data_IF_517215607045
#
_entry.id   IF_517215607045
#
_cell.length_a   1.000
_cell.length_b   1.000
_cell.length_c   1.000
_cell.angle_alpha   90.00
_cell.angle_beta   90.00
_cell.angle_gamma   90.00
#
_symmetry.space_group_name_H-M   'P 1'
#
loop_
_entity.id
_entity.type
_entity.pdbx_description
1 polymer ?
#
# COMPACT_ATOMS: atom_id res chain seq x y z
N UNK A 1 10.71 18.09 -7.81
CA UNK A 1 10.36 16.90 -8.98
C UNK A 1 9.23 16.18 -9.60
N UNK A 2 8.17 16.34 -8.98
CA UNK A 2 6.80 16.38 -9.23
C UNK A 2 6.23 16.85 -10.47
N UNK A 3 6.06 17.98 -10.10
CA UNK A 3 6.24 19.23 -11.11
C UNK A 3 6.75 19.00 -12.45
N UNK A 4 8.06 18.79 -12.69
CA UNK A 4 8.81 18.38 -14.07
C UNK A 4 8.19 17.51 -14.32
N UNK A 5 7.36 16.39 -13.75
CA UNK A 5 6.93 15.06 -13.93
C UNK A 5 5.05 15.17 -14.91
N UNK A 6 4.62 16.42 -14.09
CA UNK A 6 3.27 16.68 -14.58
C UNK A 6 3.72 17.49 -15.78
N UNK A 7 4.81 18.22 -16.05
CA UNK A 7 4.28 18.99 -16.93
C UNK A 7 4.90 18.40 -18.10
N UNK A 8 5.61 17.01 -18.41
CA UNK A 8 5.96 16.20 -18.97
C UNK A 8 5.42 15.22 -19.82
N UNK A 9 4.30 14.93 -18.60
CA UNK A 9 3.05 14.31 -18.91
C UNK A 9 1.60 15.31 -19.51
N UNK A 10 1.65 16.56 -20.03
CA UNK A 10 1.03 17.51 -20.12
C UNK A 10 -0.10 17.63 -19.30
N UNK A 11 0.32 16.98 -17.42
CA UNK A 11 -1.57 17.31 -16.87
C UNK A 11 -1.47 18.49 -16.34
N UNK A 12 -0.76 19.53 -16.75
CA UNK A 12 -0.71 20.55 -16.23
C UNK A 12 -0.24 21.03 -14.74
N UNK A 13 -0.43 21.97 -13.97
CA UNK A 13 0.15 22.52 -12.39
C UNK A 13 -0.90 21.45 -11.91
N UNK A 14 -1.42 20.41 -12.19
CA UNK A 14 -2.07 19.50 -11.22
C UNK A 14 -1.00 18.63 -9.90
N UNK A 15 -0.67 18.45 -10.63
CA UNK A 15 0.66 17.77 -9.61
C UNK A 15 1.98 18.39 -8.64
N UNK A 16 1.65 19.81 -9.30
CA UNK A 16 2.90 21.04 -8.64
C UNK A 16 2.08 21.45 -7.38
N UNK A 17 2.73 20.59 -6.33
CA UNK A 17 2.90 21.01 -4.58
C UNK A 17 3.19 21.87 -4.64
N UNK A 18 2.38 23.52 -4.91
CA UNK A 18 2.44 24.30 -3.70
C UNK A 18 3.47 24.11 -2.86
N UNK A 19 4.63 25.51 -2.03
CA UNK A 19 4.37 24.90 -0.29
C UNK A 19 3.01 24.70 0.44
N UNK A 20 3.88 23.32 1.26
CA UNK A 20 2.43 23.48 1.86
C UNK A 20 1.72 24.44 2.61
N UNK A 21 0.68 24.40 2.49
CA UNK A 21 -0.35 25.83 3.09
C UNK A 21 -0.13 25.83 4.63
N UNK A 22 0.35 24.69 5.22
CA UNK A 22 0.26 24.79 6.51
C UNK A 22 1.65 24.56 7.12
N UNK A 23 1.89 25.10 8.34
CA UNK A 23 2.99 25.30 9.31
C UNK A 23 2.58 24.04 10.12
N UNK A 24 4.12 23.26 10.49
CA UNK A 24 4.31 21.91 11.18
C UNK A 24 4.80 23.02 12.62
N UNK A 25 3.76 22.56 13.42
CA UNK A 25 4.25 22.45 15.37
C UNK A 25 4.33 21.59 15.94
N UNK A 26 5.31 21.60 16.94
CA UNK A 26 5.65 20.04 18.03
C UNK A 26 4.99 21.33 19.18
N UNK A 27 3.70 20.59 19.43
CA UNK A 27 3.01 20.75 20.66
C UNK A 27 3.52 19.89 21.74
N UNK A 28 3.82 19.32 21.63
CA UNK A 28 4.71 18.44 23.09
C UNK A 28 5.78 18.14 22.90
N UNK A 29 6.35 18.07 24.17
CA UNK A 29 8.18 17.92 24.67
C UNK A 29 8.52 16.68 24.17
N UNK A 30 7.36 15.72 24.19
CA UNK A 30 8.23 14.58 23.84
C UNK A 30 8.03 13.91 22.11
N UNK A 31 7.39 14.76 21.40
CA UNK A 31 6.80 15.17 20.29
C UNK A 31 8.13 14.51 19.32
N UNK A 32 9.22 15.35 19.35
CA UNK A 32 10.38 14.95 18.05
C UNK A 32 11.06 13.59 18.24
N UNK A 33 11.04 13.15 19.84
CA UNK A 33 11.57 12.05 20.24
C UNK A 33 10.77 11.02 19.84
N UNK A 34 9.45 10.70 19.50
CA UNK A 34 8.80 10.03 19.83
C UNK A 34 8.35 9.77 17.75
N UNK A 35 8.39 10.87 17.56
CA UNK A 35 8.57 11.48 15.59
C UNK A 35 9.90 10.26 15.62
N UNK A 36 11.24 10.28 15.97
CA UNK A 36 11.68 9.88 15.52
C UNK A 36 12.11 7.89 15.73
N UNK A 37 11.48 7.96 16.98
CA UNK A 37 11.22 6.73 17.22
C UNK A 37 10.71 5.60 16.38
N UNK A 38 9.62 6.46 15.88
CA UNK A 38 8.36 5.82 14.97
C UNK A 38 9.23 5.76 13.54
N UNK A 39 10.06 6.49 12.94
CA UNK A 39 10.45 6.65 11.36
C UNK A 39 11.35 5.97 11.59
N UNK A 40 12.32 5.60 12.62
CA UNK A 40 13.77 4.57 12.67
C UNK A 40 13.15 3.17 12.86
N UNK A 41 11.75 3.16 13.39
CA UNK A 41 11.15 1.19 13.36
C UNK A 41 10.52 1.51 12.00
N UNK A 42 10.36 2.29 11.46
CA UNK A 42 9.09 1.68 10.34
C UNK A 42 10.36 1.49 9.11
N UNK A 43 11.34 2.60 8.97
CA UNK A 43 12.50 2.81 8.07
C UNK A 43 12.71 1.49 8.26
N UNK A 44 13.17 0.87 9.43
CA UNK A 44 14.23 -0.51 9.85
C UNK A 44 13.11 -1.76 9.16
N UNK A 45 11.72 -1.28 9.09
CA UNK A 45 10.98 -2.79 9.05
C UNK A 45 11.02 -2.66 7.25
N UNK A 46 11.06 -1.35 6.97
CA UNK A 46 11.21 -1.29 5.36
C UNK A 46 12.20 -1.80 4.76
N UNK A 47 13.47 -1.36 5.26
CA UNK A 47 14.60 -2.18 4.58
C UNK A 47 14.82 -3.48 4.74
N UNK A 48 14.52 -3.92 5.81
CA UNK A 48 14.37 -5.77 6.57
C UNK A 48 13.46 -6.63 5.57
N UNK A 49 12.27 -5.76 5.23
CA UNK A 49 11.01 -6.08 4.58
C UNK A 49 11.42 -7.83 3.26
N UNK A 50 12.78 -7.62 3.00
CA UNK A 50 12.84 -8.76 1.85
C UNK A 50 13.95 -9.71 2.78
N UNK A 51 14.20 -9.43 3.92
CA UNK A 51 14.98 -10.64 5.03
C UNK A 51 13.71 -11.36 5.64
N UNK A 52 12.32 -10.44 6.09
CA UNK A 52 10.94 -10.87 6.25
C UNK A 52 10.29 -11.75 6.08
N UNK A 53 10.20 -11.23 4.02
CA UNK A 53 9.70 -12.00 3.41
C UNK A 53 10.27 -13.76 3.03
N UNK A 54 11.86 -13.67 3.15
CA UNK A 54 12.12 -14.85 3.04
C UNK A 54 11.91 -15.38 3.75
N UNK A 55 12.22 -15.29 5.36
CA UNK A 55 11.61 -16.29 6.38
C UNK A 55 10.19 -16.44 6.77
N UNK A 56 9.59 -15.69 5.93
CA UNK A 56 8.00 -15.96 6.08
C UNK A 56 7.57 -17.15 5.04
N UNK A 57 8.22 -17.13 3.68
CA UNK A 57 8.52 -18.08 2.52
C UNK A 57 9.19 -19.59 3.18
N UNK A 58 9.98 -19.15 3.74
CA UNK A 58 10.69 -20.62 4.24
C UNK A 58 9.94 -21.56 5.45
N UNK A 59 9.03 -20.33 6.03
CA UNK A 59 7.53 -20.93 7.13
C UNK A 59 6.78 -21.98 6.32
N UNK A 60 6.45 -20.97 4.80
CA UNK A 60 5.68 -21.73 4.78
C UNK A 60 6.08 -23.24 3.28
N UNK A 61 7.26 -22.68 2.60
CA UNK A 61 7.73 -23.51 1.86
C UNK A 61 7.42 -25.11 2.55
N UNK A 62 7.96 -25.22 3.47
CA UNK A 62 7.00 -27.11 3.95
C UNK A 62 5.75 -27.70 4.10
N UNK A 63 4.78 -26.25 3.31
CA UNK A 63 3.01 -26.89 3.07
C UNK A 63 3.35 -27.15 1.76
N UNK A 64 4.16 -26.98 0.54
CA UNK A 64 4.70 -27.36 -0.90
C UNK A 64 4.90 -28.46 -0.92
N UNK A 65 4.42 -28.85 -1.98
CA UNK A 65 5.05 -30.16 -2.70
C UNK A 65 6.94 -29.79 -3.18
N UNK A 66 7.56 -30.85 -2.84
CA UNK A 66 9.06 -30.43 -2.85
C UNK A 66 9.48 -30.62 -4.27
N UNK A 67 8.88 -30.31 -5.56
CA UNK A 67 9.28 -30.05 -6.38
C UNK A 67 9.34 -28.85 -6.98
N UNK A 68 8.78 -28.11 -6.26
CA UNK A 68 8.52 -26.16 -6.16
C UNK A 68 9.86 -25.47 -5.36
N UNK A 69 10.61 -25.71 -4.81
CA UNK A 69 11.88 -25.23 -3.74
C UNK A 69 12.58 -24.02 -5.04
N UNK A 70 12.34 -23.93 -6.44
CA UNK A 70 12.80 -23.00 -7.32
C UNK A 70 11.59 -21.75 -7.42
N UNK A 71 10.46 -22.03 -7.11
CA UNK A 71 9.24 -21.23 -7.29
C UNK A 71 9.62 -20.34 -5.97
N UNK A 72 10.10 -20.94 -5.15
CA UNK A 72 10.11 -19.88 -3.69
C UNK A 72 11.14 -18.74 -4.08
N UNK A 73 12.07 -18.72 -4.49
CA UNK A 73 12.98 -17.27 -4.31
C UNK A 73 12.51 -16.60 -5.24
N UNK A 74 11.80 -16.64 -6.48
CA UNK A 74 10.82 -16.08 -7.36
C UNK A 74 9.75 -15.03 -6.38
N UNK A 75 9.22 -16.05 -6.05
CA UNK A 75 8.07 -15.31 -4.53
C UNK A 75 8.52 -14.55 -3.66
N UNK A 76 9.45 -14.70 -3.32
CA UNK A 76 10.37 -13.08 -2.29
C UNK A 76 10.76 -12.20 -2.49
N UNK A 77 11.47 -12.46 -3.81
CA UNK A 77 11.80 -11.17 -4.89
C UNK A 77 10.30 -10.61 -5.21
N UNK A 78 9.35 -11.31 -5.82
CA UNK A 78 8.53 -10.17 -6.18
C UNK A 78 7.59 -9.77 -5.26
N UNK A 79 7.51 -10.50 -4.00
CA UNK A 79 6.96 -9.71 -2.63
C UNK A 79 7.68 -8.69 -2.78
N UNK A 80 8.97 -8.76 -2.28
CA UNK A 80 9.48 -7.30 -1.80
C UNK A 80 9.26 -6.22 -2.64
N UNK A 81 9.70 -6.69 -3.95
CA UNK A 81 8.97 -5.43 -5.13
C UNK A 81 7.69 -4.97 -5.04
N UNK A 82 6.82 -6.21 -4.95
CA UNK A 82 5.40 -5.58 -5.08
C UNK A 82 5.26 -4.26 -3.00
N UNK A 83 5.96 -4.88 -2.23
CA UNK A 83 5.88 -4.40 -1.04
C UNK A 83 6.47 -2.70 -0.93
N UNK A 84 7.78 -2.92 -2.00
CA UNK A 84 8.16 -1.54 -1.59
C UNK A 84 7.69 -0.57 -3.24
N UNK A 85 7.25 -1.12 -3.80
CA UNK A 85 6.25 -0.50 -5.02
C UNK A 85 4.64 -0.09 -4.20
N UNK A 86 4.10 -0.64 -3.31
CA UNK A 86 3.16 -0.28 -2.29
C UNK A 86 3.52 1.19 -1.47
N UNK A 87 4.85 1.01 -0.99
CA UNK A 87 5.24 2.21 -0.16
C UNK A 87 5.65 2.97 -0.61
N UNK A 88 6.31 3.29 -2.05
CA UNK A 88 6.52 4.25 -3.07
C UNK A 88 5.01 4.55 -3.31
N UNK A 89 4.13 4.11 -4.05
CA UNK A 89 2.61 4.93 -4.19
C UNK A 89 2.33 5.52 -2.94
N UNK A 90 2.25 4.92 -1.87
CA UNK A 90 1.81 5.68 -0.30
C UNK A 90 2.37 6.87 0.01
N UNK A 91 3.87 6.69 -0.87
CA UNK A 91 4.34 7.99 -0.36
C UNK A 91 4.39 9.03 -1.31
N UNK A 92 4.49 9.02 -2.43
CA UNK A 92 4.33 9.46 -3.49
C UNK A 92 3.18 10.22 -4.09
N UNK A 93 2.14 9.40 -4.29
CA UNK A 93 0.94 9.43 -4.84
C UNK A 93 -0.44 9.81 -3.63
N UNK A 94 -0.08 8.66 -2.53
CA UNK A 94 -1.51 9.37 -1.85
C UNK A 94 -1.39 9.75 -0.57
N UNK A 95 0.31 10.00 0.12
CA UNK A 95 0.31 10.85 1.17
C UNK A 95 0.11 12.52 0.68
N UNK A 96 0.64 13.02 -0.43
CA UNK A 96 0.96 14.63 -0.57
C UNK A 96 -0.52 14.65 -0.66
N UNK A 97 -1.68 13.94 -1.47
CA UNK A 97 -3.08 14.13 -1.47
C UNK A 97 -3.87 14.27 -0.53
N UNK A 98 -3.43 13.29 0.47
CA UNK A 98 -4.04 12.95 1.57
C UNK A 98 -4.05 14.25 2.49
N UNK A 99 -2.78 14.53 2.62
CA UNK A 99 -2.24 15.70 3.65
C UNK A 99 -2.88 16.84 2.92
N UNK A 100 -2.57 16.94 1.71
CA UNK A 100 -3.12 18.29 1.11
C UNK A 100 -3.85 18.69 1.73
N UNK A 101 -5.46 17.41 1.08
CA UNK A 101 -6.56 17.90 1.46
C UNK A 101 -7.24 17.82 3.15
N UNK A 102 -6.42 16.92 4.02
CA UNK A 102 -6.48 17.43 5.45
C UNK A 102 -6.43 19.18 6.14
N UNK A 103 -4.57 19.27 5.24
CA UNK A 103 -4.16 20.57 5.42
C UNK A 103 -5.03 21.82 4.76
N UNK A 104 -5.86 21.87 3.75
CA UNK A 104 -6.60 22.57 3.06
C UNK A 104 -8.05 22.90 3.69
N UNK A 105 -8.39 21.61 3.96
CA UNK A 105 -10.00 21.52 4.88
C UNK A 105 -10.25 22.60 6.07
N UNK A 106 -11.05 23.45 5.64
CA UNK A 106 -11.19 24.35 6.49
C UNK A 106 -12.96 24.54 7.00
N UNK A 107 -13.44 24.16 8.18
CA UNK A 107 -14.95 24.38 8.28
C UNK A 107 -15.53 25.76 8.71
N UNK A 108 -14.41 26.89 8.96
CA UNK A 108 -14.56 28.36 9.30
C UNK A 108 -13.52 29.05 9.29
N UNK A 109 -13.33 30.51 8.50
CA UNK A 109 -12.44 30.97 8.53
C UNK A 109 -11.45 31.99 9.78
N UNK A 110 -12.55 31.52 10.67
CA UNK A 110 -11.91 31.71 12.45
C UNK A 110 -10.78 31.01 12.80
N UNK A 111 -11.10 29.52 12.20
CA UNK A 111 -9.72 28.55 12.69
C UNK A 111 -8.44 28.44 12.04
N UNK A 112 -7.71 28.75 12.30
CA UNK A 112 -6.14 28.29 11.58
C UNK A 112 -5.72 27.45 11.41
N UNK A 113 -5.53 26.16 10.60
CA UNK A 113 -5.25 24.46 10.80
C UNK A 113 -4.08 24.59 10.99
N UNK A 114 -3.52 24.43 11.99
CA UNK A 114 -2.13 24.29 12.91
C UNK A 114 -2.10 22.61 12.80
N UNK A 115 -1.31 22.15 11.68
CA UNK A 115 -0.98 20.45 12.23
C UNK A 115 0.39 20.04 12.95
N UNK A 116 0.04 19.51 13.93
CA UNK A 116 1.46 18.59 14.81
C UNK A 116 1.95 17.70 14.12
N UNK A 117 3.46 17.65 14.55
CA UNK A 117 4.37 17.06 13.83
C UNK A 117 4.14 15.75 14.07
N UNK A 118 3.54 15.31 15.09
CA UNK A 118 4.07 13.98 15.54
C UNK A 118 2.65 13.33 14.21
N UNK A 119 1.44 13.62 14.44
CA UNK A 119 0.05 13.64 13.40
C UNK A 119 0.74 13.94 12.24
N UNK A 120 1.20 14.57 11.83
CA UNK A 120 2.29 14.75 10.40
C UNK A 120 2.31 13.07 9.72
N UNK A 121 3.24 12.66 10.60
CA UNK A 121 4.34 11.92 10.27
C UNK A 121 3.74 10.50 10.91
N UNK A 122 3.05 10.37 12.23
CA UNK A 122 1.90 9.26 11.75
C UNK A 122 1.18 8.62 10.87
N UNK A 123 0.22 9.75 10.08
CA UNK A 123 -0.23 9.51 9.49
C UNK A 123 0.17 9.01 7.70
N UNK A 124 1.45 10.06 7.56
CA UNK A 124 2.74 9.28 6.45
C UNK A 124 2.90 8.18 6.81
N UNK A 125 3.31 7.91 7.52
CA UNK A 125 4.15 6.03 7.98
C UNK A 125 2.67 5.24 7.81
N UNK A 126 1.20 5.69 8.31
CA UNK A 126 0.32 4.70 8.22
C UNK A 126 0.14 4.59 6.98
N UNK A 127 -0.05 5.71 6.02
CA UNK A 127 -0.42 5.16 4.85
C UNK A 127 0.92 4.34 3.82
N UNK A 128 1.63 4.76 4.00
CA UNK A 128 2.78 4.54 3.13
C UNK A 128 3.04 2.96 3.58
N UNK A 129 2.95 2.14 5.02
CA UNK A 129 3.33 1.21 5.41
C UNK A 129 2.02 -0.07 5.25
N UNK A 130 0.73 0.42 5.40
CA UNK A 130 -0.75 -0.02 5.29
C UNK A 130 -0.54 -0.29 3.29
N UNK A 131 -0.34 0.92 2.46
CA UNK A 131 -0.34 0.37 1.11
C UNK A 131 0.48 -0.39 0.74
N UNK A 132 2.14 -0.72 1.49
CA UNK A 132 3.15 -1.88 1.23
C UNK A 132 2.34 -2.88 1.83
N UNK A 133 1.76 -3.08 2.76
CA UNK A 133 0.81 -4.22 3.05
C UNK A 133 -0.08 -5.34 2.49
N UNK A 134 -1.05 -3.94 1.73
CA UNK A 134 -2.16 -4.33 0.88
C UNK A 134 -1.54 -4.76 -0.57
N UNK A 135 -0.56 -4.28 -1.20
CA UNK A 135 -0.07 -4.76 -2.21
C UNK A 135 0.81 -6.16 -2.79
N UNK A 136 1.02 -6.66 -1.05
CA UNK A 136 1.05 -8.08 -0.97
C UNK A 136 0.16 -8.93 -1.61
N UNK A 137 -1.46 -8.32 -1.62
CA UNK A 137 -2.71 -9.13 -2.03
C UNK A 137 -2.20 -10.33 -3.37
N UNK A 138 -1.63 -9.94 -4.06
CA UNK A 138 -1.27 -10.85 -5.03
C UNK A 138 -0.66 -12.24 -5.01
N UNK A 139 0.06 -11.86 -3.89
CA UNK A 139 0.92 -13.02 -3.71
C UNK A 139 0.48 -14.12 -2.49
N UNK A 140 -0.59 -13.36 -1.49
CA UNK A 140 -1.53 -13.90 -0.54
C UNK A 140 -2.04 -15.24 -1.49
N UNK A 141 -2.90 -14.32 -2.86
CA UNK A 141 -3.91 -14.73 -3.55
C UNK A 141 -2.79 -16.35 -4.18
N UNK A 142 -1.59 -15.90 -4.75
CA UNK A 142 -0.82 -17.10 -4.76
C UNK A 142 -0.48 -17.98 -4.17
N UNK A 143 -0.07 -18.01 -2.45
CA UNK A 143 -0.31 -18.95 -1.50
C UNK A 143 -1.58 -19.89 -1.47
N UNK A 144 -2.68 -18.82 -0.92
CA UNK A 144 -3.62 -19.59 -1.04
C UNK A 144 -4.60 -20.51 -2.13
N UNK A 145 -4.43 -19.90 -3.48
CA UNK A 145 -4.27 -21.05 -4.49
C UNK A 145 -3.70 -22.15 -4.42
N UNK A 146 -2.35 -22.05 -4.18
CA UNK A 146 -1.22 -23.31 -4.42
C UNK A 146 -1.88 -24.25 -3.43
N UNK A 147 -2.16 -23.66 -2.36
CA UNK A 147 -3.07 -24.34 -0.70
C UNK A 147 -4.50 -25.06 -1.41
N UNK A 148 -5.06 -24.94 -2.61
CA UNK A 148 -6.28 -25.51 -3.12
C UNK A 148 -6.84 -24.99 -2.08
N UNK A 149 -7.05 -23.90 -1.28
CA UNK A 149 -7.78 -22.93 -0.67
C UNK A 149 -8.98 -21.70 -1.64
N UNK A 150 -7.94 -21.11 -2.13
CA UNK A 150 -9.09 -19.97 -3.37
C UNK A 150 -8.58 -20.97 -4.76
N UNK A 151 -9.71 -20.53 -5.48
CA UNK A 151 -9.61 -21.18 -6.72
C UNK A 151 -10.43 -20.00 -7.44
N UNK A 152 -10.23 -19.84 -9.36
CA UNK A 152 -10.44 -18.56 -10.01
C UNK A 152 -12.11 -18.16 -9.66
N UNK A 153 -13.02 -19.69 -9.86
CA UNK A 153 -14.08 -19.50 -9.51
C UNK A 153 -14.52 -18.86 -8.53
N UNK A 154 -14.45 -19.09 -7.57
CA UNK A 154 -14.58 -18.63 -5.94
C UNK A 154 -14.00 -17.30 -6.01
N UNK A 155 -12.92 -16.63 -6.32
CA UNK A 155 -13.12 -14.84 -6.92
C UNK A 155 -13.96 -14.39 -7.53
N UNK A 156 -13.72 -15.07 -8.72
CA UNK A 156 -15.21 -13.86 -9.69
C UNK A 156 -16.16 -14.28 -8.74
N UNK A 157 -17.18 -15.27 -8.35
CA UNK A 157 -18.26 -15.10 -8.10
C UNK A 157 -18.59 -14.20 -6.82
N UNK A 158 -16.99 -13.87 -5.60
CA UNK A 158 -17.43 -12.94 -4.96
C UNK A 158 -16.46 -11.70 -4.97
N UNK A 159 -16.65 -11.56 -6.33
CA UNK A 159 -15.77 -10.25 -6.92
C UNK A 159 -16.88 -8.78 -6.69
N UNK A 160 -17.77 -9.01 -6.43
CA UNK A 160 -18.51 -7.82 -5.85
C UNK A 160 -18.17 -7.49 -3.96
N UNK A 161 -17.92 -8.51 -3.54
CA UNK A 161 -18.03 -8.39 -2.30
C UNK A 161 -16.23 -7.96 -2.15
N UNK A 162 -15.39 -8.38 -2.74
CA UNK A 162 -14.12 -8.12 -2.90
C UNK A 162 -14.14 -6.62 -3.06
N UNK A 163 -14.69 -5.84 -4.43
CA UNK A 163 -14.92 -4.61 -4.08
C UNK A 163 -15.21 -3.79 -3.24
N UNK A 164 -16.07 -4.29 -2.28
CA UNK A 164 -16.39 -3.87 -1.34
C UNK A 164 -15.79 -3.66 0.05
N UNK A 165 -14.71 -4.86 -0.12
CA UNK A 165 -13.62 -4.97 0.95
C UNK A 165 -12.48 -3.94 0.65
N UNK A 166 -12.35 -3.80 -0.59
CA UNK A 166 -11.45 -2.75 -1.06
C UNK A 166 -11.60 -1.53 -0.68
N UNK A 167 -12.73 -1.10 -0.84
CA UNK A 167 -13.42 0.10 -0.64
C UNK A 167 -13.32 0.50 1.20
N UNK A 168 -13.54 -0.36 1.97
CA UNK A 168 -13.65 -0.57 3.17
C UNK A 168 -12.03 0.04 3.82
N UNK A 169 -11.60 -1.19 3.12
CA UNK A 169 -9.63 -1.16 3.19
C UNK A 169 -9.14 0.17 2.98
N UNK A 170 -9.58 0.67 1.98
CA UNK A 170 -9.16 1.89 1.40
C UNK A 170 -9.56 3.31 2.67
N UNK A 171 -10.73 3.32 2.86
CA UNK A 171 -11.43 4.47 3.95
C UNK A 171 -10.61 4.26 5.35
N UNK A 172 -10.53 2.53 5.81
CA UNK A 172 -9.19 2.77 6.62
C UNK A 172 -7.67 3.49 6.63
N UNK A 173 -7.18 2.67 5.46
CA UNK A 173 -5.90 3.39 5.21
C UNK A 173 -6.00 5.08 5.01
N UNK A 174 -7.09 5.87 4.17
CA UNK A 174 -6.72 7.03 3.75
C UNK A 174 -7.23 7.45 5.17
N UNK A 175 -7.06 8.90 5.37
CA UNK A 175 -7.94 10.11 6.17
C UNK A 175 -9.29 9.84 5.75
N UNK A 176 -9.82 10.65 6.30
CA UNK A 176 -11.85 10.38 5.74
C UNK A 176 -12.09 11.56 4.88
N UNK A 177 -11.37 11.24 3.30
CA UNK A 177 -11.71 11.89 2.52
C UNK A 177 -11.78 11.52 0.84
N UNK A 178 -12.82 11.72 0.11
CA UNK A 178 -13.40 10.81 -1.05
C UNK A 178 -12.54 10.91 -2.09
N UNK A 179 -11.30 11.51 -2.32
CA UNK A 179 -10.51 11.58 -3.44
C UNK A 179 -9.36 10.66 -3.17
N UNK A 180 -9.04 10.77 -1.63
CA UNK A 180 -7.52 9.72 -1.60
C UNK A 180 -8.00 8.42 -1.42
N UNK A 181 -9.59 8.19 -0.95
CA UNK A 181 -10.32 6.92 -1.20
C UNK A 181 -10.32 6.41 -2.32
N UNK A 182 -10.62 6.88 -3.48
CA UNK A 182 -11.03 6.37 -4.71
C UNK A 182 -9.86 6.09 -5.44
N UNK A 183 -8.73 6.60 -4.97
CA UNK A 183 -7.48 7.10 -5.50
C UNK A 183 -6.55 5.83 -4.63
N UNK A 184 -6.76 5.51 -4.04
CA UNK A 184 -6.32 4.31 -3.21
C UNK A 184 -7.34 3.04 -3.63
N UNK A 185 -8.41 3.01 -4.30
CA UNK A 185 -9.22 1.74 -4.30
C UNK A 185 -8.27 1.22 -5.77
N UNK A 186 -8.45 2.17 -6.56
CA UNK A 186 -8.65 2.10 -7.95
C UNK A 186 -7.05 1.02 -8.20
N UNK A 187 -5.77 1.08 -7.83
CA UNK A 187 -4.81 0.32 -7.84
C UNK A 187 -4.64 -1.04 -7.27
N UNK A 188 -5.83 -1.10 -5.98
CA UNK A 188 -6.28 -2.57 -4.98
C UNK A 188 -7.34 -3.39 -5.92
N UNK A 189 -8.27 -2.95 -6.68
CA UNK A 189 -9.09 -3.29 -7.71
C UNK A 189 -7.99 -3.91 -9.13
N UNK A 190 -7.31 -3.39 -9.54
CA UNK A 190 -6.38 -3.84 -10.40
C UNK A 190 -5.34 -5.05 -10.11
N UNK A 191 -5.04 -4.86 -8.91
CA UNK A 191 -3.92 -5.91 -8.37
C UNK A 191 -5.20 -7.20 -7.92
N UNK A 192 -6.19 -7.12 -7.26
CA UNK A 192 -7.62 -7.95 -6.81
C UNK A 192 -7.38 -8.45 -8.86
N UNK A 193 -7.58 -7.65 -9.75
CA UNK A 193 -7.78 -8.71 -10.82
C UNK A 193 -6.54 -9.38 -11.71
N UNK A 194 -5.70 -8.52 -11.34
CA UNK A 194 -4.20 -9.33 -11.23
C UNK A 194 -4.24 -10.95 -10.63
N UNK A 195 -4.49 -10.78 -9.39
CA UNK A 195 -4.64 -12.13 -8.43
C UNK A 195 -5.47 -12.90 -9.10
N UNK A 196 -6.59 -12.72 -9.64
CA UNK A 196 -7.62 -13.87 -10.39
C UNK A 196 -7.41 -14.06 -11.36
N UNK A 197 -6.16 -13.67 -12.36
CA UNK A 197 -5.27 -13.90 -13.48
C UNK A 197 -4.23 -14.83 -13.29
N UNK A 198 -3.26 -14.46 -12.27
CA UNK A 198 -2.72 -15.22 -11.32
C UNK A 198 -3.10 -16.90 -11.03
N UNK A 199 -3.88 -16.67 -10.11
CA UNK A 199 -4.49 -17.92 -9.54
C UNK A 199 -5.22 -18.73 -10.87
N UNK A 200 -5.86 -18.22 -11.85
CA UNK A 200 -6.13 -19.16 -13.38
C UNK A 200 -5.08 -19.69 -14.09
N UNK A 201 -4.11 -18.86 -14.08
CA UNK A 201 -2.62 -19.83 -14.73
C UNK A 201 -2.23 -20.42 -13.63
N UNK A 202 -2.45 -20.61 -12.36
CA UNK A 202 -1.68 -21.61 -11.28
C UNK A 202 -2.58 -22.68 -11.97
N UNK A 203 -3.91 -23.24 -11.51
CA UNK A 203 -4.63 -24.04 -11.67
C UNK A 203 -4.11 -24.85 -13.33
N UNK A 204 -4.40 -23.57 -14.38
CA UNK A 204 -3.85 -24.35 -15.77
C UNK A 204 -2.58 -25.50 -16.10
N UNK A 205 -1.56 -24.63 -15.24
CA UNK A 205 -0.48 -25.22 -15.43
C UNK A 205 -0.49 -26.98 -14.33
N UNK A 206 -1.22 -26.77 -13.25
CA UNK A 206 -1.86 -27.95 -12.63
C UNK A 206 -2.38 -29.33 -13.21
N UNK A 207 -3.39 -28.69 -13.63
CA UNK A 207 -4.19 -29.57 -14.89
C UNK A 207 -3.68 -29.96 -15.70
N UNK A 208 -2.15 -29.59 -16.63
CA UNK A 208 -1.16 -30.34 -17.37
C UNK A 208 -0.20 -30.88 -17.14
N UNK A 209 0.24 -31.36 -15.79
CA UNK A 209 1.23 -32.06 -15.02
C UNK A 209 0.24 -33.36 -14.79
#
# INVERSE_FOLDING_TARGET
MLCNISQFLGMGDVLCLKQSPFSLMNISMSGQFTTHLMVSFFSGLIISSPYIFWELWRFISPAFYTSEAKLARGGVFFSSVLFLMGILFGYYVISPLSLNFLGSYQVSDLVSNQISLTSYISTLVTICFANGIVFELPVLVYFLTKMGLLTPHIMKVYRKHSIVCVLILSAIITPPDISSQILVSFPLIILYELSIKISARIIRRENKK
#
